data_IF_270547348134
#
_entry.id   IF_270547348134
#
_cell.length_a   1.000
_cell.length_b   1.000
_cell.length_c   1.000
_cell.angle_alpha   90.00
_cell.angle_beta   90.00
_cell.angle_gamma   90.00
#
_symmetry.space_group_name_H-M   'P 1'
#
loop_
_entity.id
_entity.type
_entity.pdbx_description
1 polymer ?
#
# COMPACT_ATOMS: atom_id res chain seq x y z
N UNK A 1 -25.90 -32.36 16.72
CA UNK A 1 -25.53 -32.10 16.30
C UNK A 1 -25.30 -31.52 15.98
N UNK A 2 -24.98 -31.56 16.14
CA UNK A 2 -24.76 -30.62 15.53
C UNK A 2 -24.70 -30.33 15.55
N UNK A 3 -24.59 -30.49 15.45
CA UNK A 3 -24.18 -30.05 14.98
C UNK A 3 -23.90 -29.75 14.70
N UNK A 4 -23.56 -29.79 14.88
CA UNK A 4 -23.19 -29.22 13.85
C UNK A 4 -22.82 -29.15 13.81
N UNK A 5 -23.08 -29.22 13.36
CA UNK A 5 -22.54 -28.92 13.04
C UNK A 5 -21.94 -29.65 12.14
N UNK A 6 -22.82 -29.17 12.05
CA UNK A 6 -22.39 -29.87 11.21
C UNK A 6 -21.28 -29.33 10.58
N UNK A 7 -20.83 -29.10 9.73
CA UNK A 7 -19.93 -28.70 9.31
C UNK A 7 -19.02 -28.38 10.35
N UNK A 8 -19.23 -29.01 11.20
CA UNK A 8 -18.49 -28.36 12.68
C UNK A 8 -17.39 -28.91 12.41
N UNK A 9 -16.85 -30.63 12.48
CA UNK A 9 -16.06 -30.50 12.68
C UNK A 9 -15.13 -31.17 12.31
N UNK A 10 -14.40 -31.96 11.90
CA UNK A 10 -13.11 -32.65 11.22
C UNK A 10 -12.82 -31.42 10.17
N UNK A 11 -13.62 -31.34 9.05
CA UNK A 11 -13.47 -29.84 8.05
C UNK A 11 -13.27 -29.25 8.78
N UNK A 12 -14.12 -29.04 9.87
CA UNK A 12 -13.68 -27.52 10.71
C UNK A 12 -12.71 -27.61 11.53
N UNK A 13 -11.73 -28.11 11.95
CA UNK A 13 -10.89 -27.84 12.53
C UNK A 13 -9.50 -27.53 11.06
N UNK A 14 -9.86 -27.83 10.06
CA UNK A 14 -8.80 -27.64 9.10
C UNK A 14 -9.39 -26.25 8.60
N UNK A 15 -10.39 -25.69 8.37
CA UNK A 15 -10.79 -24.93 8.01
C UNK A 15 -10.75 -23.49 8.89
N UNK A 16 -10.74 -23.50 9.94
CA UNK A 16 -10.28 -23.00 11.30
C UNK A 16 -8.90 -22.70 11.05
N UNK A 17 -7.91 -23.26 11.02
CA UNK A 17 -6.27 -23.16 10.25
C UNK A 17 -6.65 -22.23 9.23
N UNK A 18 -6.88 -22.37 8.38
CA UNK A 18 -7.17 -22.07 7.00
C UNK A 18 -7.41 -20.58 6.97
N UNK A 19 -8.47 -20.41 7.96
CA UNK A 19 -9.00 -18.80 8.29
C UNK A 19 -8.28 -18.12 9.42
N UNK A 20 -7.54 -18.75 10.53
CA UNK A 20 -6.66 -17.79 10.66
C UNK A 20 -5.54 -17.34 9.98
N UNK A 21 -4.95 -18.19 8.87
CA UNK A 21 -3.75 -17.56 7.93
C UNK A 21 -3.85 -16.76 7.22
N UNK A 22 -5.27 -17.14 6.75
CA UNK A 22 -5.58 -16.01 5.77
C UNK A 22 -6.04 -14.70 6.09
N UNK A 23 -6.90 -14.89 8.05
CA UNK A 23 -6.46 -12.98 8.44
C UNK A 23 -5.29 -12.49 9.06
N UNK A 24 -4.26 -13.32 9.33
CA UNK A 24 -3.29 -13.33 9.59
C UNK A 24 -2.54 -12.48 8.32
N UNK A 25 -2.64 -13.29 7.15
CA UNK A 25 -1.89 -12.59 5.54
C UNK A 25 -2.97 -11.02 5.78
N UNK A 26 -3.94 -10.92 5.78
CA UNK A 26 -5.01 -10.05 5.84
C UNK A 26 -4.32 -8.62 6.58
N UNK A 27 -3.58 -9.25 7.52
CA UNK A 27 -3.29 -8.15 8.77
C UNK A 27 -2.27 -7.87 8.15
N UNK A 28 -1.26 -8.68 7.68
CA UNK A 28 -0.06 -8.43 6.90
C UNK A 28 -0.23 -7.49 5.87
N UNK A 29 -0.63 -7.63 5.22
CA UNK A 29 -0.68 -6.67 3.82
C UNK A 29 -1.50 -5.75 4.01
N UNK A 30 -2.64 -4.95 5.23
CA UNK A 30 -2.59 -4.30 5.65
C UNK A 30 -1.45 -3.25 6.24
N UNK A 31 -0.74 -3.95 6.99
CA UNK A 31 0.19 -3.28 7.54
C UNK A 31 1.19 -2.63 6.41
N UNK A 32 1.50 -3.31 5.56
CA UNK A 32 2.27 -3.25 4.20
C UNK A 32 1.83 -1.98 3.54
N UNK A 33 0.38 -2.46 3.16
CA UNK A 33 0.04 -0.78 2.90
C UNK A 33 -0.03 0.15 3.46
N UNK A 34 -0.49 0.43 5.21
CA UNK A 34 0.18 1.40 5.97
C UNK A 34 1.73 2.00 5.71
N UNK A 35 2.60 0.92 6.02
CA UNK A 35 3.65 1.39 5.98
C UNK A 35 4.30 2.00 4.43
N UNK A 36 3.44 1.52 3.55
CA UNK A 36 3.97 2.17 2.33
C UNK A 36 3.22 3.54 1.99
N UNK A 37 1.65 3.86 2.58
CA UNK A 37 1.21 5.08 2.55
C UNK A 37 2.11 6.13 3.75
N UNK A 38 2.44 5.95 4.39
CA UNK A 38 3.32 6.46 5.37
C UNK A 38 4.51 6.96 4.61
N UNK A 39 5.43 6.20 3.93
CA UNK A 39 6.19 6.75 3.04
C UNK A 39 6.08 7.79 2.53
N UNK A 40 4.71 7.70 1.60
CA UNK A 40 3.99 8.62 0.72
C UNK A 40 4.18 9.51 1.10
N UNK A 41 3.58 9.64 2.31
CA UNK A 41 3.65 11.33 3.35
C UNK A 41 4.90 11.47 3.78
N UNK A 42 5.55 10.82 4.26
CA UNK A 42 7.01 11.12 4.46
C UNK A 42 7.83 12.11 3.14
N UNK A 43 8.17 11.55 2.25
CA UNK A 43 8.57 11.73 0.86
C UNK A 43 8.10 12.87 0.40
N UNK A 44 6.69 13.30 0.47
CA UNK A 44 6.17 14.35 -0.37
C UNK A 44 6.12 14.87 0.43
N UNK A 45 5.89 15.23 1.86
CA UNK A 45 6.49 16.44 2.65
C UNK A 45 8.25 16.77 2.88
N UNK A 46 8.91 16.15 2.38
CA UNK A 46 10.09 16.21 2.10
C UNK A 46 10.43 17.21 1.03
N UNK A 47 9.71 16.95 -0.17
CA UNK A 47 9.70 17.42 -1.10
C UNK A 47 9.01 18.99 -1.72
N UNK A 48 7.92 18.96 -0.73
CA UNK A 48 7.21 20.12 -0.32
C UNK A 48 7.86 20.94 0.15
N UNK A 49 8.94 20.56 1.36
CA UNK A 49 10.04 21.55 2.37
C UNK A 49 11.10 22.07 1.67
N UNK A 50 11.09 21.23 0.72
CA UNK A 50 12.51 21.87 -0.62
C UNK A 50 12.15 22.56 -1.50
N UNK A 51 12.43 23.77 -1.41
CA UNK A 51 11.85 24.73 -2.28
C UNK A 51 12.92 25.46 -3.98
N UNK A 52 14.62 24.89 -3.25
CA UNK A 52 15.22 25.16 -4.81
C UNK A 52 15.16 24.21 -5.81
N UNK A 53 15.34 24.76 -6.60
CA UNK A 53 15.07 24.02 -8.05
C UNK A 53 16.27 23.14 -8.35
N UNK A 54 17.19 22.52 -7.75
CA UNK A 54 18.48 21.69 -8.07
C UNK A 54 18.00 20.67 -8.19
N UNK A 55 19.47 20.08 -8.37
CA UNK A 55 19.90 18.43 -8.81
C UNK A 55 19.29 17.26 -7.11
N UNK A 56 19.41 18.17 -5.87
CA UNK A 56 19.16 17.31 -4.73
C UNK A 56 17.56 17.56 -4.80
N UNK A 57 16.59 18.06 -5.41
CA UNK A 57 15.19 17.98 -5.10
C UNK A 57 14.67 17.41 -6.39
N UNK A 58 15.69 17.18 -7.32
CA UNK A 58 15.48 15.99 -8.33
C UNK A 58 15.50 14.58 -7.73
N UNK A 59 16.14 14.35 -6.63
CA UNK A 59 16.69 13.03 -6.00
C UNK A 59 15.31 12.83 -4.87
N UNK A 60 14.65 14.32 -4.29
CA UNK A 60 13.63 13.86 -3.91
C UNK A 60 12.27 13.46 -4.11
N UNK A 61 12.28 14.05 -5.73
CA UNK A 61 11.12 14.12 -6.42
C UNK A 61 11.30 12.08 -6.86
N UNK A 62 12.59 11.83 -6.92
CA UNK A 62 12.64 10.24 -7.17
C UNK A 62 12.20 9.63 -6.15
N UNK A 63 12.21 10.09 -4.83
CA UNK A 63 12.26 9.39 -3.70
C UNK A 63 10.97 8.84 -3.57
N UNK A 64 9.99 10.12 -3.76
CA UNK A 64 8.65 10.00 -3.83
C UNK A 64 7.83 9.36 -5.07
N UNK A 65 8.87 9.18 -6.12
CA UNK A 65 7.95 8.59 -6.85
C UNK A 65 8.23 6.98 -6.77
N UNK A 66 9.44 7.20 -6.15
CA UNK A 66 9.60 5.43 -5.66
C UNK A 66 8.39 4.93 -4.72
N UNK A 67 8.43 5.87 -3.55
CA UNK A 67 7.41 5.76 -2.86
C UNK A 67 5.48 5.57 -3.11
N UNK A 68 5.43 6.68 -4.09
CA UNK A 68 3.88 6.39 -4.35
C UNK A 68 3.83 5.10 -5.45
N UNK A 69 5.19 4.71 -6.32
CA UNK A 69 4.93 3.53 -7.24
C UNK A 69 4.48 2.58 -5.92
N UNK A 70 5.49 2.17 -4.92
CA UNK A 70 5.20 1.02 -3.98
C UNK A 70 4.12 0.80 -3.50
N UNK A 71 3.64 2.52 -3.17
CA UNK A 71 2.32 2.62 -2.45
C UNK A 71 0.96 1.68 -3.67
N UNK A 72 0.77 2.23 -4.59
CA UNK A 72 -0.14 1.96 -5.84
C UNK A 72 0.34 0.35 -5.95
N UNK A 73 1.58 -0.31 -5.82
CA UNK A 73 1.55 -1.80 -6.24
C UNK A 73 0.78 -2.49 -4.95
N UNK A 74 1.20 -1.83 -3.65
CA UNK A 74 0.53 -2.37 -2.21
C UNK A 74 -1.14 -2.34 -2.40
N UNK A 75 -1.97 -1.37 -2.85
CA UNK A 75 -2.96 -1.37 -2.80
C UNK A 75 -3.72 -2.39 -4.06
N UNK A 76 -2.53 -2.45 -5.48
CA UNK A 76 -3.43 -3.34 -6.22
C UNK A 76 -3.22 -4.90 -5.77
N UNK A 77 -2.20 -5.08 -4.95
CA UNK A 77 -2.12 -6.21 -3.88
C UNK A 77 -3.44 -6.55 -3.38
N UNK A 78 -3.79 -5.56 -2.72
CA UNK A 78 -5.90 -5.44 -2.01
C UNK A 78 -7.13 -5.55 -2.18
N UNK A 79 -6.32 -5.33 -4.34
CA UNK A 79 -7.65 -4.87 -4.67
C UNK A 79 -7.90 -3.78 -5.28
N UNK A 80 -6.86 -2.71 -4.63
CA UNK A 80 -7.69 -1.14 -5.29
C UNK A 80 -6.54 -0.99 -6.44
N UNK A 81 -7.88 -0.90 -7.51
CA UNK A 81 -6.87 -0.75 -8.69
C UNK A 81 -6.92 0.57 -9.59
N UNK A 82 -7.78 1.06 -8.92
CA UNK A 82 -7.39 2.60 -9.60
C UNK A 82 -6.89 3.40 -8.31
N UNK A 83 -6.05 4.14 -8.99
CA UNK A 83 -5.25 5.55 -8.02
C UNK A 83 -6.11 6.41 -7.88
N UNK A 84 -7.24 6.76 -8.42
CA UNK A 84 -7.35 8.42 -8.81
C UNK A 84 -7.76 9.20 -7.16
N UNK A 85 -8.05 8.54 -6.69
CA UNK A 85 -8.91 9.19 -5.17
C UNK A 85 -7.14 9.04 -4.37
N UNK A 86 -6.33 8.20 -4.27
CA UNK A 86 -5.12 8.59 -3.63
C UNK A 86 -4.02 9.71 -4.39
N UNK A 87 -4.55 9.86 -5.30
CA UNK A 87 -3.59 10.79 -5.98
C UNK A 87 -4.24 12.25 -5.75
N UNK A 88 -5.52 12.54 -5.56
CA UNK A 88 -5.98 13.32 -4.83
C UNK A 88 -5.65 13.30 -3.28
N UNK A 89 -5.55 12.44 -2.66
CA UNK A 89 -5.86 12.87 -1.35
C UNK A 89 -4.49 13.33 -0.97
N UNK A 90 -3.65 12.90 -1.02
CA UNK A 90 -2.11 12.86 -0.81
C UNK A 90 -2.11 14.22 -1.96
N UNK A 91 -2.52 14.55 -2.65
CA UNK A 91 -2.28 15.90 -3.37
C UNK A 91 -1.01 15.34 -4.19
N UNK A 92 -0.77 14.22 -4.46
CA UNK A 92 0.43 13.79 -5.04
C UNK A 92 0.80 14.70 -7.01
N UNK A 93 1.90 15.07 -6.33
CA UNK A 93 1.92 16.00 -8.00
C UNK A 93 2.72 15.97 -9.09
N UNK A 94 2.30 16.24 -10.19
CA UNK A 94 2.60 15.46 -11.86
C UNK A 94 3.67 14.83 -11.59
N UNK A 95 5.10 16.26 -11.42
CA UNK A 95 6.26 15.75 -11.91
C UNK A 95 6.74 13.74 -11.06
N UNK A 96 6.14 14.07 -9.65
CA UNK A 96 6.24 12.75 -9.22
C UNK A 96 5.49 11.92 -9.85
N UNK A 97 4.20 12.03 -10.79
CA UNK A 97 3.69 11.01 -11.43
C UNK A 97 4.55 10.48 -12.72
N UNK A 98 4.73 11.69 -13.49
CA UNK A 98 5.49 11.62 -14.56
C UNK A 98 7.18 10.72 -14.34
N UNK A 99 7.68 10.55 -12.79
CA UNK A 99 8.22 9.59 -13.00
C UNK A 99 8.19 7.96 -12.26
N UNK A 100 7.05 7.72 -12.10
CA UNK A 100 6.35 6.32 -11.26
C UNK A 100 7.13 5.51 -12.36
N UNK A 101 7.41 4.52 -11.98
CA UNK A 101 8.60 3.52 -12.42
C UNK A 101 9.82 3.98 -13.32
N UNK A 102 10.27 4.87 -13.21
CA UNK A 102 11.52 4.85 -13.95
C UNK A 102 12.77 5.40 -12.77
N UNK A 103 13.94 4.84 -13.57
CA UNK A 103 14.70 4.82 -12.38
C UNK A 103 15.98 6.24 -12.76
#
# INVERSE_FOLDING_TARGET
MSVRLPGQSSPRGFQTGVEVLDYELAGEMASSLGRAGERVVQTLAALRAYEVRDDARQELVKAAAQAVYAYFIQRELVGLRRHHDAIRDYAIPGEVLARLGAN
#
